data_IF_479336702916
#
_entry.id   IF_479336702916
#
_cell.length_a   1.000
_cell.length_b   1.000
_cell.length_c   1.000
_cell.angle_alpha   90.00
_cell.angle_beta   90.00
_cell.angle_gamma   90.00
#
_symmetry.space_group_name_H-M   'P 1'
#
loop_
_entity.id
_entity.type
_entity.pdbx_description
1 polymer ?
#
# COMPACT_ATOMS: atom_id res chain seq x y z
N UNK A 1 11.33 -5.52 -32.72
CA UNK A 1 12.38 -5.86 -31.14
C UNK A 1 11.42 -7.21 -30.70
N UNK A 2 11.90 -8.21 -30.31
CA UNK A 2 11.56 -9.53 -30.00
C UNK A 2 12.39 -9.67 -28.69
N UNK A 3 11.58 -9.52 -27.40
CA UNK A 3 12.13 -9.67 -25.93
C UNK A 3 12.32 -11.21 -25.82
N UNK A 4 14.07 -11.55 -26.29
CA UNK A 4 14.29 -12.89 -25.50
C UNK A 4 14.24 -12.76 -24.09
N UNK A 5 14.21 -14.76 -23.58
CA UNK A 5 14.20 -14.44 -22.21
C UNK A 5 15.30 -13.86 -21.29
N UNK A 6 16.19 -13.77 -21.88
CA UNK A 6 17.31 -13.30 -21.42
C UNK A 6 17.09 -11.84 -20.64
N UNK A 7 16.82 -10.97 -21.70
CA UNK A 7 16.13 -9.62 -21.91
C UNK A 7 15.15 -9.39 -20.79
N UNK A 8 14.18 -11.07 -20.97
CA UNK A 8 13.30 -10.84 -19.42
C UNK A 8 13.96 -10.94 -18.43
N UNK A 9 15.08 -11.59 -18.02
CA UNK A 9 16.05 -11.61 -16.77
C UNK A 9 16.29 -10.53 -16.23
N UNK A 10 16.78 -9.81 -17.63
CA UNK A 10 17.31 -8.10 -17.04
C UNK A 10 16.15 -7.04 -16.90
N UNK A 11 15.10 -7.36 -17.39
CA UNK A 11 14.27 -6.14 -16.85
C UNK A 11 13.57 -6.66 -15.46
N UNK A 12 13.64 -7.81 -15.37
CA UNK A 12 13.45 -8.40 -14.20
C UNK A 12 14.30 -7.31 -13.04
N UNK A 13 15.10 -7.94 -13.02
CA UNK A 13 16.66 -7.16 -11.97
C UNK A 13 16.39 -6.31 -11.90
N UNK A 14 16.55 -5.58 -12.88
CA UNK A 14 16.19 -3.89 -13.65
C UNK A 14 15.33 -3.21 -12.66
N UNK A 15 13.87 -3.75 -13.00
CA UNK A 15 12.41 -3.49 -12.23
C UNK A 15 12.53 -3.72 -10.43
N UNK A 16 13.03 -4.63 -10.13
CA UNK A 16 13.25 -5.23 -8.97
C UNK A 16 14.04 -3.81 -8.15
N UNK A 17 14.93 -3.55 -9.13
CA UNK A 17 16.04 -2.06 -8.31
C UNK A 17 14.80 -0.86 -8.42
N UNK A 18 14.21 -0.80 -9.33
CA UNK A 18 13.15 0.61 -9.71
C UNK A 18 12.00 0.82 -8.33
N UNK A 19 11.60 -0.52 -8.13
CA UNK A 19 10.36 -0.54 -7.12
C UNK A 19 11.31 -0.39 -5.86
N UNK A 20 12.25 -0.85 -5.64
CA UNK A 20 13.16 -0.91 -3.74
C UNK A 20 13.21 -0.14 -3.97
N UNK A 21 13.75 1.13 -4.97
CA UNK A 21 14.08 2.44 -4.75
C UNK A 21 12.73 3.47 -4.37
N UNK A 22 11.56 3.02 -5.40
CA UNK A 22 10.67 4.22 -5.41
C UNK A 22 9.43 3.84 -4.46
N UNK A 23 9.31 2.48 -3.64
CA UNK A 23 8.37 2.22 -2.67
C UNK A 23 8.49 2.81 -1.61
N UNK A 24 10.12 3.59 -1.16
CA UNK A 24 10.27 4.11 0.06
C UNK A 24 9.77 5.54 -0.16
N UNK A 25 10.08 5.89 -1.32
CA UNK A 25 9.16 7.32 -1.77
C UNK A 25 7.23 7.70 -2.08
N UNK A 26 6.59 6.43 -1.96
CA UNK A 26 5.48 6.49 -2.10
C UNK A 26 4.93 7.27 -0.94
N UNK A 27 4.29 8.30 -1.21
CA UNK A 27 3.66 9.07 0.21
C UNK A 27 2.07 8.13 0.17
N UNK A 28 1.69 7.95 1.29
CA UNK A 28 -0.27 7.21 2.08
C UNK A 28 -0.71 8.74 1.96
N UNK A 29 -1.81 8.43 1.55
CA UNK A 29 -2.61 9.35 1.18
C UNK A 29 -3.28 9.54 2.76
N UNK A 30 -3.93 10.78 2.85
CA UNK A 30 -5.01 10.90 4.21
C UNK A 30 -5.68 9.98 4.30
N UNK A 31 -6.24 9.04 4.81
CA UNK A 31 -7.54 8.51 5.07
C UNK A 31 -8.28 8.98 6.17
N UNK A 32 -9.46 9.44 5.80
CA UNK A 32 -10.35 9.74 7.11
C UNK A 32 -12.19 8.72 7.27
N UNK A 33 -11.70 7.91 8.11
CA UNK A 33 -12.95 7.39 8.32
C UNK A 33 -13.68 7.44 9.62
N UNK A 34 -15.10 7.24 9.27
CA UNK A 34 -16.23 7.71 10.52
C UNK A 34 -16.76 6.41 11.19
N UNK A 35 -16.29 6.49 12.22
CA UNK A 35 -16.85 5.48 13.27
C UNK A 35 -17.97 5.21 13.72
N UNK A 36 -18.81 4.37 14.42
CA UNK A 36 -20.04 4.92 15.38
C UNK A 36 -19.87 5.79 16.81
N UNK A 37 -18.63 5.97 16.87
CA UNK A 37 -18.40 6.97 18.04
C UNK A 37 -17.66 7.91 17.73
N UNK A 38 -17.34 8.74 16.79
CA UNK A 38 -16.78 9.82 16.16
C UNK A 38 -15.89 9.45 14.77
N UNK A 39 -15.19 10.29 14.61
CA UNK A 39 -14.49 10.10 13.14
C UNK A 39 -12.90 10.02 13.65
N UNK A 40 -12.18 9.33 12.76
CA UNK A 40 -10.22 9.38 12.66
C UNK A 40 -10.37 9.19 11.76
N UNK A 41 -8.97 10.11 11.71
CA UNK A 41 -7.88 10.63 10.58
C UNK A 41 -6.63 10.15 10.60
N UNK A 42 -5.79 9.67 9.43
CA UNK A 42 -4.67 9.11 9.58
C UNK A 42 -4.13 10.10 8.53
N UNK A 43 -2.74 10.98 9.15
CA UNK A 43 -2.01 11.61 7.77
C UNK A 43 -0.79 11.68 8.00
N UNK A 44 0.09 12.76 7.46
CA UNK A 44 1.43 12.14 7.42
C UNK A 44 2.35 11.19 7.14
N UNK A 45 1.62 9.92 6.81
CA UNK A 45 1.91 8.85 6.87
C UNK A 45 3.13 8.31 5.62
N UNK A 46 4.46 7.67 6.47
CA UNK A 46 5.59 7.68 5.57
C UNK A 46 5.79 5.97 5.48
N UNK A 47 6.37 5.70 4.63
CA UNK A 47 7.12 4.27 4.87
C UNK A 47 8.55 4.30 5.30
N UNK A 48 8.98 3.80 6.23
CA UNK A 48 9.32 4.39 7.22
C UNK A 48 10.95 3.05 6.98
N UNK A 49 10.18 1.77 6.42
CA UNK A 49 10.81 0.54 6.49
C UNK A 49 10.19 -0.08 5.13
N UNK A 50 11.01 -0.57 4.48
CA UNK A 50 10.72 -2.10 3.34
C UNK A 50 11.70 -3.33 2.93
N UNK A 51 10.91 -4.03 3.33
CA UNK A 51 11.62 -5.49 3.13
C UNK A 51 11.57 -5.76 1.65
N UNK A 52 12.31 -5.97 0.57
CA UNK A 52 12.39 -6.26 -0.17
C UNK A 52 11.19 -8.39 -0.77
N UNK A 53 11.16 -8.02 -1.64
CA UNK A 53 10.35 -9.77 -2.03
C UNK A 53 11.03 -10.64 -1.99
N UNK A 54 11.61 -11.59 -0.94
CA UNK A 54 12.39 -13.05 -1.21
C UNK A 54 11.88 -13.55 -2.59
N UNK A 55 10.37 -13.72 -3.34
CA UNK A 55 9.79 -14.26 -4.10
C UNK A 55 9.44 -13.15 -4.91
N UNK A 56 9.82 -13.21 -6.24
CA UNK A 56 9.68 -12.51 -7.63
C UNK A 56 9.55 -13.23 -9.14
N UNK A 57 8.33 -13.29 -9.66
CA UNK A 57 8.75 -13.37 -10.93
C UNK A 57 8.01 -12.69 -12.15
N UNK A 58 9.32 -13.11 -13.37
CA UNK A 58 8.70 -12.08 -14.17
C UNK A 58 8.21 -12.82 -15.90
N UNK A 59 6.92 -13.01 -16.04
CA UNK A 59 6.52 -13.90 -17.05
C UNK A 59 5.65 -12.92 -18.54
N UNK A 60 6.53 -13.74 -19.16
CA UNK A 60 5.95 -13.29 -20.45
C UNK A 60 4.89 -13.95 -20.75
N UNK A 61 3.08 -13.74 -20.78
CA UNK A 61 2.28 -13.85 -20.99
C UNK A 61 1.38 -13.88 -22.49
N UNK A 62 0.94 -14.52 -23.57
CA UNK A 62 0.72 -14.34 -24.47
C UNK A 62 -0.81 -13.39 -24.58
N UNK A 63 -1.31 -12.72 -25.49
CA UNK A 63 -0.14 -12.02 -26.51
C UNK A 63 0.24 -10.69 -25.94
N UNK A 64 1.14 -10.93 -25.95
CA UNK A 64 1.97 -9.17 -25.72
C UNK A 64 2.06 -8.74 -24.48
N UNK A 65 1.72 -9.54 -23.07
CA UNK A 65 1.87 -9.14 -21.67
C UNK A 65 2.97 -9.68 -20.99
N UNK A 66 3.48 -8.71 -20.12
CA UNK A 66 3.84 -9.67 -19.05
C UNK A 66 3.53 -9.34 -18.03
N UNK A 67 3.42 -10.66 -16.59
CA UNK A 67 2.87 -10.77 -15.65
C UNK A 67 4.04 -10.08 -14.41
N UNK A 68 4.30 -9.41 -13.89
CA UNK A 68 4.79 -9.43 -12.42
C UNK A 68 4.08 -9.80 -11.13
N UNK A 69 4.70 -10.84 -10.83
CA UNK A 69 4.49 -10.98 -8.93
C UNK A 69 5.61 -11.10 -7.97
N UNK A 70 5.06 -10.29 -6.73
CA UNK A 70 6.01 -10.29 -5.82
C UNK A 70 5.04 -10.83 -4.85
N UNK A 71 5.53 -11.28 -3.81
CA UNK A 71 5.43 -12.20 -2.64
C UNK A 71 6.64 -11.63 -1.56
N UNK A 72 5.61 -11.75 -0.58
CA UNK A 72 6.13 -11.96 0.83
C UNK A 72 6.92 -10.68 1.19
N UNK A 73 6.65 -9.86 0.65
CA UNK A 73 7.04 -7.90 0.87
C UNK A 73 6.47 -7.42 2.49
N UNK A 74 7.55 -6.76 2.84
CA UNK A 74 7.12 -6.45 4.09
C UNK A 74 7.24 -4.94 4.03
N UNK A 75 6.34 -4.05 4.69
CA UNK A 75 6.23 -2.53 4.66
C UNK A 75 5.90 -2.05 6.17
N UNK A 76 6.82 -1.25 6.56
CA UNK A 76 6.66 -0.74 7.66
C UNK A 76 6.35 0.83 7.37
N UNK A 77 5.36 1.48 7.85
CA UNK A 77 4.87 2.87 7.82
C UNK A 77 4.76 3.36 9.22
N UNK A 78 4.86 5.01 9.28
CA UNK A 78 4.04 5.76 10.28
C UNK A 78 3.50 6.79 10.17
N UNK A 79 3.29 7.33 11.42
CA UNK A 79 2.63 8.58 10.58
C UNK A 79 1.99 9.04 12.17
N UNK A 80 0.88 9.94 11.89
CA UNK A 80 0.24 10.46 12.73
C UNK A 80 -1.38 10.39 12.66
N UNK A 81 -1.79 10.32 13.42
CA UNK A 81 -4.00 10.31 13.91
C UNK A 81 -4.27 11.20 14.22
N UNK A 82 -5.19 11.39 14.69
CA UNK A 82 -6.29 12.26 14.84
C UNK A 82 -7.28 11.33 15.38
N UNK A 83 -8.35 11.52 16.53
CA UNK A 83 -9.70 11.08 16.82
C UNK A 83 -10.28 11.78 17.55
N UNK A 84 -11.23 12.41 17.04
CA UNK A 84 -12.62 13.26 17.74
C UNK A 84 -13.39 12.08 18.13
N UNK A 85 -14.40 12.40 19.12
CA UNK A 85 -15.27 11.45 19.55
C UNK A 85 -16.51 12.26 19.50
N UNK A 86 -17.90 11.92 19.28
CA UNK A 86 -18.81 12.27 18.86
C UNK A 86 -19.77 12.30 20.89
N UNK A 87 -19.35 13.27 21.40
CA UNK A 87 -19.86 13.06 22.79
C UNK A 87 -21.44 14.01 22.38
N UNK A 88 -22.38 12.56 23.37
CA UNK A 88 -24.02 13.28 23.52
C UNK A 88 -24.22 14.50 23.86
N UNK A 89 -23.04 14.72 25.22
CA UNK A 89 -23.43 16.20 25.78
C UNK A 89 -23.06 17.25 25.06
N UNK A 90 -22.13 17.68 23.88
CA UNK A 90 -22.46 18.72 23.17
C UNK A 90 -21.21 19.53 23.51
N UNK A 91 -19.98 18.69 24.73
CA UNK A 91 -18.58 19.62 25.06
C UNK A 91 -17.87 19.57 23.77
N UNK A 92 -16.92 20.79 23.43
CA UNK A 92 -16.32 20.63 22.89
C UNK A 92 -15.06 19.40 23.15
N UNK A 93 -15.33 18.15 22.19
CA UNK A 93 -14.42 17.41 22.26
C UNK A 93 -13.08 17.65 22.13
N UNK A 94 -12.09 17.62 22.80
CA UNK A 94 -10.21 17.83 22.40
C UNK A 94 -10.14 16.62 21.41
N UNK A 95 -10.23 16.58 20.33
CA UNK A 95 -9.32 15.50 19.71
C UNK A 95 -7.80 14.96 19.83
N UNK A 96 -8.33 14.00 19.76
CA UNK A 96 -6.79 12.85 20.58
C UNK A 96 -6.42 12.97 19.25
N UNK A 97 -4.99 13.39 19.73
CA UNK A 97 -3.79 13.27 18.24
C UNK A 97 -2.71 12.02 19.19
N UNK A 98 -1.74 11.33 18.22
CA UNK A 98 -0.91 10.71 18.81
C UNK A 98 -0.42 9.85 17.33
N UNK A 99 0.72 9.09 17.29
CA UNK A 99 1.20 8.37 16.20
C UNK A 99 1.17 6.82 16.27
N UNK A 100 1.13 6.23 14.98
CA UNK A 100 1.11 5.12 14.94
C UNK A 100 2.17 5.17 14.26
N UNK A 101 2.57 3.67 14.03
CA UNK A 101 3.57 2.40 13.49
C UNK A 101 2.91 1.33 13.56
N UNK A 102 2.64 1.00 11.63
CA UNK A 102 2.48 -0.04 11.58
C UNK A 102 2.86 -0.80 10.52
N UNK A 103 3.24 -2.87 10.72
CA UNK A 103 4.03 -3.16 9.91
C UNK A 103 2.80 -3.65 9.42
N UNK A 104 2.57 -3.80 7.67
CA UNK A 104 1.92 -4.50 6.94
C UNK A 104 3.08 -5.36 6.09
N UNK A 105 2.35 -6.83 6.24
CA UNK A 105 3.92 -8.25 6.07
C UNK A 105 2.58 -8.94 5.29
N UNK A 106 3.62 -10.10 4.73
CA UNK A 106 3.17 -10.74 3.65
C UNK A 106 2.60 -10.27 2.45
N UNK A 107 2.91 -9.28 2.44
CA UNK A 107 2.17 -8.49 0.76
C UNK A 107 2.58 -9.21 0.08
N UNK A 108 1.69 -8.78 -1.11
CA UNK A 108 1.74 -9.76 -2.23
C UNK A 108 0.84 -9.02 -3.10
N UNK A 109 1.82 -9.05 -4.25
CA UNK A 109 1.72 -7.66 -5.77
C UNK A 109 1.60 -8.48 -6.83
N UNK A 110 0.69 -8.36 -7.64
CA UNK A 110 0.44 -8.80 -9.11
C UNK A 110 0.43 -7.87 -10.28
N UNK A 111 1.01 -7.38 -10.77
CA UNK A 111 0.50 -6.47 -12.10
C UNK A 111 1.05 -7.04 -13.52
N UNK A 112 -0.18 -7.13 -13.97
CA UNK A 112 -0.37 -7.26 -15.84
C UNK A 112 -0.47 -5.90 -16.50
N UNK A 113 0.78 -6.37 -17.17
CA UNK A 113 1.10 -5.06 -18.27
C UNK A 113 1.13 -5.54 -19.85
N UNK A 114 -0.14 -4.64 -20.62
CA UNK A 114 0.64 -5.45 -21.61
C UNK A 114 0.97 -3.90 -22.66
N UNK A 115 2.04 -4.67 -23.49
CA UNK A 115 2.73 -3.99 -24.49
C UNK A 115 1.96 -3.46 -25.83
N UNK A 116 1.67 -2.45 -26.49
CA UNK A 116 0.78 -1.83 -27.67
C UNK A 116 1.81 -1.26 -28.42
N UNK A 117 1.23 -0.34 -29.55
CA UNK A 117 1.23 0.34 -30.20
C UNK A 117 0.49 1.54 -30.75
N UNK A 118 0.86 2.81 -30.09
CA UNK A 118 -0.20 3.76 -30.63
C UNK A 118 -0.39 3.76 -32.29
N UNK A 119 -1.11 4.74 -32.45
CA UNK A 119 -1.18 4.45 -34.20
C UNK A 119 -0.81 5.62 -34.71
N UNK A 120 0.60 6.81 -33.91
CA UNK A 120 1.01 7.32 -34.21
C UNK A 120 2.90 6.24 -34.58
N UNK A 121 2.95 4.35 -33.99
CA UNK A 121 4.03 3.66 -34.18
C UNK A 121 4.95 4.07 -32.88
N UNK A 122 4.29 4.60 -31.65
CA UNK A 122 5.33 5.10 -30.51
C UNK A 122 4.66 3.82 -29.93
N UNK A 123 5.50 3.16 -28.81
CA UNK A 123 5.37 1.83 -28.07
C UNK A 123 4.67 2.26 -27.08
N UNK A 124 3.33 1.56 -26.53
CA UNK A 124 2.64 2.16 -25.53
C UNK A 124 2.78 0.74 -24.40
N UNK A 125 2.71 1.49 -22.85
CA UNK A 125 2.59 0.52 -22.28
C UNK A 125 1.39 0.85 -21.52
N UNK A 126 0.89 -0.35 -20.60
CA UNK A 126 -0.48 0.02 -20.40
C UNK A 126 -0.85 -1.52 -19.13
N UNK A 127 -0.61 -1.01 -18.14
CA UNK A 127 -1.16 -1.51 -16.86
C UNK A 127 -2.63 -2.11 -17.05
N UNK A 128 -3.00 -3.43 -17.21
CA UNK A 128 -3.85 -4.36 -17.39
C UNK A 128 -4.88 -5.00 -16.31
N UNK A 129 -3.92 -5.17 -15.54
CA UNK A 129 -4.37 -5.62 -14.17
C UNK A 129 -3.12 -5.26 -12.98
N UNK A 130 -3.99 -4.88 -11.66
CA UNK A 130 -3.37 -4.65 -10.41
C UNK A 130 -3.77 -4.86 -9.29
N UNK A 131 -3.37 -6.32 -8.72
CA UNK A 131 -3.95 -6.91 -7.56
C UNK A 131 -2.66 -6.82 -6.31
N UNK A 132 -3.09 -6.25 -5.21
CA UNK A 132 -2.30 -6.06 -3.60
C UNK A 132 -3.44 -6.90 -2.91
N UNK A 133 -2.41 -8.10 -2.19
CA UNK A 133 -2.86 -8.33 -0.90
C UNK A 133 -2.09 -8.20 -0.07
N UNK A 134 -2.82 -8.00 1.11
CA UNK A 134 -1.81 -7.77 2.48
C UNK A 134 -2.46 -8.90 3.32
N UNK A 135 -1.29 -9.93 3.88
CA UNK A 135 -1.88 -11.46 4.82
C UNK A 135 -2.21 -10.68 6.20
N UNK A 136 -0.92 -9.57 6.76
CA UNK A 136 -1.08 -9.23 8.00
C UNK A 136 -1.06 -7.81 8.83
N UNK A 137 -1.72 -6.97 9.29
CA UNK A 137 -1.28 -5.94 10.05
C UNK A 137 -0.77 -5.58 11.20
N UNK A 138 -0.04 -5.47 11.69
CA UNK A 138 0.66 -5.11 13.27
C UNK A 138 0.78 -3.71 13.64
N UNK A 139 -0.54 -3.17 13.91
CA UNK A 139 -0.42 -1.82 14.14
C UNK A 139 -0.44 -1.38 15.71
N UNK A 140 0.33 -0.54 16.06
CA UNK A 140 1.51 0.21 17.08
C UNK A 140 0.80 1.33 17.32
N UNK A 141 0.40 1.79 18.84
CA UNK A 141 0.02 3.12 18.57
C UNK A 141 0.69 3.93 19.92
N UNK A 142 1.42 5.35 19.11
CA UNK A 142 1.75 5.87 20.76
C UNK A 142 1.35 7.45 21.57
N UNK A 143 1.33 7.56 22.68
CA UNK A 143 0.98 8.64 23.01
C UNK A 143 -0.51 9.04 22.42
N UNK A 144 -0.79 8.01 22.85
CA UNK A 144 -2.74 8.00 23.00
C UNK A 144 -3.40 7.77 24.18
N UNK A 145 -2.94 7.92 25.22
CA UNK A 145 -2.90 7.48 26.85
C UNK A 145 -4.25 5.93 26.83
N UNK A 146 -5.81 6.34 27.21
CA UNK A 146 -6.12 4.99 27.41
C UNK A 146 -6.79 4.56 25.88
N UNK A 147 -6.88 4.88 24.86
CA UNK A 147 -7.76 5.01 23.98
C UNK A 147 -6.94 3.80 22.76
N UNK A 148 -5.72 3.18 23.04
CA UNK A 148 -5.13 2.37 22.02
C UNK A 148 -5.94 1.06 21.65
N UNK A 149 -7.29 0.96 22.45
CA UNK A 149 -7.81 -0.31 22.22
C UNK A 149 -9.22 0.41 21.23
N UNK A 150 -9.32 1.40 21.19
CA UNK A 150 -10.54 1.92 19.92
C UNK A 150 -10.12 2.33 18.57
N UNK A 151 -8.43 2.83 19.12
CA UNK A 151 -8.12 3.11 17.33
C UNK A 151 -8.06 1.77 16.68
N UNK A 152 -7.50 0.42 17.26
CA UNK A 152 -7.02 -0.77 17.00
C UNK A 152 -8.17 -1.46 16.80
N UNK A 153 -9.64 -1.01 16.79
CA UNK A 153 -10.64 -1.48 16.37
C UNK A 153 -10.83 -1.30 15.55
N UNK A 154 -11.16 0.35 14.82
CA UNK A 154 -11.37 1.15 14.12
C UNK A 154 -10.49 0.81 13.03
N UNK A 155 -8.99 0.88 13.03
CA UNK A 155 -8.48 0.49 11.63
C UNK A 155 -8.28 -1.05 11.52
N UNK A 156 -8.58 -2.24 12.13
CA UNK A 156 -9.37 -2.89 12.04
C UNK A 156 -10.49 -3.60 10.91
N UNK A 157 -11.63 -2.99 11.42
CA UNK A 157 -12.55 -2.70 11.40
C UNK A 157 -12.88 -2.28 9.49
N UNK A 158 -12.46 -1.11 9.15
CA UNK A 158 -12.76 -0.04 7.91
C UNK A 158 -11.63 0.21 6.72
N UNK A 159 -10.08 0.23 7.36
CA UNK A 159 -8.91 0.63 6.47
C UNK A 159 -8.63 -0.19 5.53
N UNK A 160 -8.33 -1.22 5.51
CA UNK A 160 -8.20 -2.69 5.06
C UNK A 160 -8.35 -3.40 3.79
N UNK A 161 -10.00 -2.50 3.75
CA UNK A 161 -11.09 -3.08 2.51
C UNK A 161 -11.55 -2.35 1.72
N UNK A 162 -11.11 -0.96 1.39
CA UNK A 162 -11.84 -0.14 0.80
C UNK A 162 -11.11 0.48 -0.89
N UNK A 163 -9.43 0.44 -0.57
CA UNK A 163 -8.70 1.30 -1.25
C UNK A 163 -7.96 0.34 -2.50
N UNK A 164 -8.70 -0.42 -3.07
CA UNK A 164 -8.34 -0.70 -4.16
C UNK A 164 -9.70 -1.56 -5.44
N UNK A 165 -10.33 -0.68 -5.25
CA UNK A 165 -11.61 -0.83 -6.27
C UNK A 165 -12.11 0.52 -7.24
#
# INVERSE_FOLDING_TARGET
MRLMPTGLAYLREIGMKVVNDEILRIQLPTITESVDAGQVSIYDAIVTKYWAPPEYSLELTPPSMFSWSMAKMHIRASGDFEASFNNPLLLPTVPIQGQFETLLGHIALTIAVKMGRTNSGTPLVQSTYCHAEVGYVDLNVKNTGVITDFFINSFKGNVCFNEFT
#
